data_IF_805744784335
#
_entry.id   IF_805744784335
#
_cell.length_a   1.000
_cell.length_b   1.000
_cell.length_c   1.000
_cell.angle_alpha   90.00
_cell.angle_beta   90.00
_cell.angle_gamma   90.00
#
_symmetry.space_group_name_H-M   'P 1'
#
loop_
_entity.id
_entity.type
_entity.pdbx_description
1 polymer ?
#
# COMPACT_ATOMS: atom_id res chain seq x y z
N UNK A 1 22.16 4.74 5.72
CA UNK A 1 21.45 3.97 4.08
C UNK A 1 21.04 2.25 4.44
N UNK A 2 20.71 2.15 4.37
CA UNK A 2 20.88 0.30 4.64
C UNK A 2 21.30 -0.02 3.43
N UNK A 3 21.85 -1.27 3.34
CA UNK A 3 22.52 -1.41 1.69
C UNK A 3 21.58 -1.34 0.68
N UNK A 4 22.03 -0.96 -0.02
CA UNK A 4 21.11 -1.38 -1.67
C UNK A 4 20.57 -2.94 -1.67
N UNK A 5 19.66 -3.55 -2.21
CA UNK A 5 19.39 -4.69 -1.89
C UNK A 5 20.15 -5.50 -3.34
N UNK A 6 20.58 -6.64 -3.17
CA UNK A 6 21.90 -7.22 -3.72
C UNK A 6 21.35 -8.58 -4.27
N UNK A 7 20.19 -8.86 -3.71
CA UNK A 7 19.60 -10.44 -3.90
C UNK A 7 18.04 -10.22 -4.18
N UNK A 8 17.32 -11.34 -5.28
CA UNK A 8 16.43 -11.17 -5.15
C UNK A 8 15.28 -11.26 -3.93
N UNK A 9 15.91 -12.30 -2.94
CA UNK A 9 15.63 -12.20 -1.90
C UNK A 9 15.10 -11.03 -1.06
N UNK A 10 16.19 -10.29 -1.00
CA UNK A 10 16.57 -9.13 -0.22
C UNK A 10 15.79 -7.69 -0.95
N UNK A 11 15.55 -8.05 -2.25
CA UNK A 11 14.17 -7.03 -3.17
C UNK A 11 12.74 -7.23 -2.15
N UNK A 12 12.65 -8.74 -2.22
CA UNK A 12 11.03 -9.31 -1.83
C UNK A 12 11.01 -8.85 -0.33
N UNK A 13 12.09 -8.92 0.80
CA UNK A 13 11.87 -8.44 2.20
C UNK A 13 12.03 -6.88 2.21
N UNK A 14 13.04 -6.17 1.11
CA UNK A 14 12.36 -4.84 1.16
C UNK A 14 11.02 -4.32 0.69
N UNK A 15 10.91 -5.21 -0.66
CA UNK A 15 9.13 -4.58 -0.80
C UNK A 15 7.98 -4.71 0.19
N UNK A 16 8.35 -5.79 0.89
CA UNK A 16 7.13 -6.18 1.85
C UNK A 16 7.04 -5.90 3.06
N UNK A 17 7.99 -4.67 3.43
CA UNK A 17 8.34 -4.34 4.66
C UNK A 17 8.06 -2.98 4.29
N UNK A 18 8.62 -2.52 3.17
CA UNK A 18 7.95 -0.72 2.85
C UNK A 18 6.44 -0.83 2.34
N UNK A 19 6.00 -1.32 1.83
CA UNK A 19 4.54 -1.66 1.16
C UNK A 19 3.63 -1.95 2.52
N UNK A 20 3.46 -2.96 3.51
CA UNK A 20 2.99 -3.63 4.16
C UNK A 20 3.52 -3.07 5.55
N UNK A 21 4.83 -3.11 5.87
CA UNK A 21 4.93 -2.98 6.99
C UNK A 21 5.33 -4.27 7.91
N UNK A 22 5.80 -4.65 8.82
CA UNK A 22 6.02 -5.82 9.94
C UNK A 22 4.73 -6.91 9.92
N UNK A 23 4.14 -6.73 10.46
CA UNK A 23 2.87 -7.55 10.33
C UNK A 23 2.30 -7.99 9.01
N UNK A 24 2.18 -9.24 8.97
CA UNK A 24 1.67 -10.26 7.63
C UNK A 24 2.17 -9.74 6.20
N UNK A 25 3.27 -9.04 6.47
CA UNK A 25 3.86 -8.34 4.89
C UNK A 25 4.23 -9.74 4.13
N UNK A 26 4.63 -10.65 4.49
CA UNK A 26 4.65 -11.74 3.48
C UNK A 26 3.22 -12.66 2.87
N UNK A 27 2.50 -12.47 3.82
CA UNK A 27 1.23 -12.78 3.33
C UNK A 27 0.35 -11.87 2.01
N UNK A 28 0.66 -10.56 2.49
CA UNK A 28 -0.04 -9.33 1.54
C UNK A 28 0.90 -9.24 0.69
N UNK A 29 2.50 -9.61 0.52
CA UNK A 29 2.82 -9.94 -0.58
C UNK A 29 2.84 -10.79 -1.63
N UNK A 30 2.47 -11.70 -0.83
CA UNK A 30 2.37 -13.33 -2.28
C UNK A 30 0.83 -12.25 -2.38
N UNK A 31 -0.28 -12.76 -2.08
CA UNK A 31 -1.73 -11.66 -2.09
C UNK A 31 -1.71 -10.86 -3.61
N UNK A 32 -0.73 -9.77 -3.17
CA UNK A 32 -0.34 -8.55 -4.00
C UNK A 32 -0.04 -9.24 -5.38
N UNK A 33 1.00 -9.88 -4.79
CA UNK A 33 1.52 -11.12 -6.84
C UNK A 33 0.92 -11.57 -7.14
N UNK A 34 -0.12 -12.38 -6.54
CA UNK A 34 -1.27 -13.06 -7.11
C UNK A 34 -0.13 -14.97 -7.18
N UNK A 35 0.52 -14.66 -6.29
CA UNK A 35 0.69 -16.25 -6.25
C UNK A 35 0.83 -16.85 -4.57
N UNK A 36 0.77 -18.30 -3.95
CA UNK A 36 0.99 -18.92 -2.59
C UNK A 36 1.58 -18.21 -1.95
N UNK A 37 1.77 -18.18 -0.38
CA UNK A 37 2.76 -17.66 0.29
C UNK A 37 4.01 -18.92 0.11
N UNK A 38 3.69 -20.09 0.52
CA UNK A 38 4.60 -20.95 0.02
C UNK A 38 5.50 -20.65 -1.37
N UNK A 39 4.90 -20.72 -2.24
CA UNK A 39 5.55 -19.97 -3.38
C UNK A 39 6.19 -18.82 -3.41
N UNK A 40 5.79 -18.41 -2.40
CA UNK A 40 7.00 -16.69 -2.28
C UNK A 40 8.50 -17.15 -1.32
N UNK A 41 7.85 -18.30 -0.94
CA UNK A 41 9.13 -18.79 0.40
C UNK A 41 9.98 -18.96 -0.90
N UNK A 42 9.42 -19.92 -1.58
CA UNK A 42 10.38 -21.18 -2.38
C UNK A 42 11.35 -19.65 -3.24
N UNK A 43 10.77 -18.58 -4.10
CA UNK A 43 11.29 -17.76 -4.82
C UNK A 43 12.56 -16.95 -3.90
N UNK A 44 12.05 -16.54 -2.93
CA UNK A 44 13.01 -16.04 -1.49
C UNK A 44 14.11 -16.99 -1.32
N UNK A 45 14.18 -18.13 -1.21
CA UNK A 45 15.10 -19.32 -1.34
C UNK A 45 16.22 -19.88 -2.52
N UNK A 46 15.63 -18.67 -3.35
CA UNK A 46 16.39 -18.81 -4.55
C UNK A 46 15.50 -19.77 -5.54
N UNK A 47 14.56 -20.56 -5.49
CA UNK A 47 13.79 -21.74 -6.31
C UNK A 47 13.95 -21.29 -7.74
N UNK A 48 14.42 -21.60 -8.99
CA UNK A 48 14.35 -21.32 -10.14
C UNK A 48 12.83 -21.80 -10.51
N UNK A 49 12.39 -19.89 -11.94
CA UNK A 49 10.89 -20.04 -11.80
C UNK A 49 11.45 -19.17 -13.40
N UNK A 50 10.42 -19.57 -14.22
CA UNK A 50 10.62 -18.32 -15.39
C UNK A 50 9.45 -17.23 -15.73
N UNK A 51 9.07 -17.32 -14.34
CA UNK A 51 8.30 -15.79 -14.19
C UNK A 51 9.35 -14.47 -13.76
N UNK A 52 8.85 -13.23 -13.85
CA UNK A 52 10.15 -12.52 -13.64
C UNK A 52 9.42 -11.50 -12.51
N UNK A 53 10.13 -12.23 -11.23
CA UNK A 53 10.02 -11.60 -9.83
C UNK A 53 9.84 -10.05 -9.61
N UNK A 54 10.98 -9.77 -10.43
CA UNK A 54 11.80 -8.39 -10.34
C UNK A 54 10.41 -7.07 -10.96
N UNK A 55 9.61 -7.86 -12.35
CA UNK A 55 8.74 -7.00 -12.77
C UNK A 55 8.19 -7.24 -12.04
N UNK A 56 7.41 -8.06 -11.50
CA UNK A 56 5.86 -8.46 -10.75
C UNK A 56 6.14 -7.60 -9.54
N UNK A 57 7.35 -7.28 -9.20
CA UNK A 57 7.73 -6.63 -7.52
C UNK A 57 7.20 -4.57 -8.27
N UNK A 58 7.73 -4.38 -9.11
CA UNK A 58 7.68 -3.24 -9.95
C UNK A 58 6.39 -2.90 -9.92
N UNK A 59 5.38 -4.00 -10.68
CA UNK A 59 3.72 -4.08 -11.33
C UNK A 59 3.10 -3.61 -9.72
N UNK A 60 3.33 -4.40 -8.68
CA UNK A 60 3.09 -4.12 -7.43
C UNK A 60 3.03 -3.02 -7.23
N UNK A 61 4.39 -2.34 -7.04
CA UNK A 61 4.47 -1.10 -6.35
C UNK A 61 3.86 0.07 -6.92
N UNK A 62 3.90 -0.10 -8.42
CA UNK A 62 3.15 1.01 -8.94
C UNK A 62 1.38 1.11 -8.84
N UNK A 63 0.91 -0.17 -8.40
CA UNK A 63 -0.40 -0.87 -8.18
C UNK A 63 -0.93 0.05 -6.73
N UNK A 64 0.23 -0.25 -6.07
CA UNK A 64 -0.07 0.13 -4.77
C UNK A 64 0.43 2.03 -4.93
N UNK A 65 0.92 2.74 -5.06
CA UNK A 65 0.98 3.82 -5.72
C UNK A 65 -0.04 4.79 -6.12
N UNK A 66 -0.50 4.11 -7.34
CA UNK A 66 -1.79 4.44 -7.91
C UNK A 66 -3.05 4.70 -6.32
N UNK A 67 -2.86 3.00 -6.03
CA UNK A 67 -3.92 3.32 -4.86
C UNK A 67 -4.07 4.04 -3.82
N UNK A 68 -2.75 4.43 -3.50
CA UNK A 68 -2.76 5.13 -2.12
C UNK A 68 -2.75 6.63 -2.90
N UNK A 69 -2.46 6.96 -3.80
CA UNK A 69 -3.13 8.18 -4.71
C UNK A 69 -4.52 8.54 -4.83
N UNK A 70 -5.01 7.81 -5.25
CA UNK A 70 -6.98 7.56 -5.14
C UNK A 70 -7.47 7.83 -4.05
N UNK A 71 -6.33 6.99 -2.49
CA UNK A 71 -6.95 6.84 -1.61
C UNK A 71 -6.70 8.36 -1.07
N UNK A 72 -5.55 8.91 -1.23
CA UNK A 72 -5.68 10.72 -1.27
C UNK A 72 -6.34 11.67 -1.31
N UNK A 73 -7.50 11.15 -2.43
CA UNK A 73 -8.01 12.00 -3.13
C UNK A 73 -9.22 12.02 -2.42
N UNK A 74 -9.35 11.22 -2.34
CA UNK A 74 -11.01 10.78 -1.54
C UNK A 74 -10.68 11.01 0.04
N UNK A 75 -10.06 11.14 0.45
CA UNK A 75 -9.59 11.30 1.70
C UNK A 75 -9.72 12.99 2.39
N UNK A 76 -9.00 13.72 0.81
CA UNK A 76 -9.04 15.07 0.55
C UNK A 76 -10.46 15.26 0.56
N UNK A 77 -11.43 14.86 0.13
CA UNK A 77 -13.12 14.99 -0.77
C UNK A 77 -13.86 15.00 0.83
N UNK A 78 -13.51 13.97 1.48
CA UNK A 78 -14.27 13.42 2.41
C UNK A 78 -13.99 14.62 3.44
N UNK A 79 -12.73 14.90 3.68
CA UNK A 79 -12.10 15.92 4.54
C UNK A 79 -12.89 17.51 3.95
N UNK A 80 -12.89 17.66 3.27
CA UNK A 80 -13.78 19.31 2.51
C UNK A 80 -15.21 19.12 3.08
N UNK A 81 -16.04 17.91 2.99
CA UNK A 81 -17.39 17.40 2.97
C UNK A 81 -17.73 17.61 4.83
N UNK A 82 -16.48 17.22 5.29
CA UNK A 82 -16.86 17.75 6.64
C UNK A 82 -16.68 19.29 7.06
N UNK A 83 -15.78 19.59 6.72
CA UNK A 83 -15.73 20.85 7.14
C UNK A 83 -16.94 21.90 6.93
N UNK A 84 -17.33 21.58 5.51
CA UNK A 84 -18.71 22.07 4.70
C UNK A 84 -19.95 21.57 5.77
N UNK A 85 -20.04 20.75 6.10
CA UNK A 85 -21.65 20.15 6.97
C UNK A 85 -21.20 20.85 8.38
N UNK A 86 -19.86 20.89 9.03
CA UNK A 86 -19.30 21.57 10.28
C UNK A 86 -19.67 23.07 10.38
N UNK A 87 -19.22 23.86 8.96
CA UNK A 87 -19.84 25.21 9.04
C UNK A 87 -20.92 25.51 8.63
N UNK A 88 -21.83 24.64 8.29
CA UNK A 88 -23.56 24.42 8.08
C UNK A 88 -24.26 24.78 9.61
N UNK A 89 -23.52 23.69 10.26
CA UNK A 89 -24.25 23.31 11.84
C UNK A 89 -23.89 24.83 12.53
N UNK A 90 -22.34 25.22 12.44
CA UNK A 90 -22.51 26.42 13.41
C UNK A 90 -23.46 27.52 12.55
N UNK A 91 -23.20 27.51 11.53
CA UNK A 91 -24.31 28.32 11.19
C UNK A 91 -26.28 28.08 10.93
N UNK A 92 -26.13 27.41 11.35
CA UNK A 92 -27.64 26.80 11.87
C UNK A 92 -28.10 27.26 13.50
N UNK A 93 -26.62 27.33 14.61
CA UNK A 93 -26.77 27.30 16.00
C UNK A 93 -26.97 28.83 15.75
N UNK A 94 -26.21 29.43 15.30
CA UNK A 94 -26.18 31.29 15.39
C UNK A 94 -27.21 31.75 15.00
N UNK A 95 -28.04 30.97 13.95
CA UNK A 95 -29.90 31.85 13.40
C UNK A 95 -30.35 31.31 14.75
N UNK A 96 -30.26 30.20 15.47
CA UNK A 96 -31.44 29.80 16.46
C UNK A 96 -31.41 29.92 17.60
N UNK A 97 -29.93 31.00 17.90
CA UNK A 97 -29.77 31.43 19.20
C UNK A 97 -30.09 33.04 18.91
N UNK A 98 -30.85 33.64 17.77
CA UNK A 98 -30.81 35.36 17.62
C UNK A 98 -32.38 35.31 17.46
#
# INVERSE_FOLDING_TARGET
>A
MKESPKTQADRIDVVATTVYGAYGRMSRLAAGLGISRSRLFDYRRGARTSRDIDGMLIDLIDRERDAAAARVSALTALRNQMLGLIARARKQERRDAA
#
